data_IF_446365981381
#
_entry.id   IF_446365981381
#
_cell.length_a   1.000
_cell.length_b   1.000
_cell.length_c   1.000
_cell.angle_alpha   90.00
_cell.angle_beta   90.00
_cell.angle_gamma   90.00
#
_symmetry.space_group_name_H-M   'P 1'
#
loop_
_entity.id
_entity.type
_entity.pdbx_description
1 polymer ?
#
# COMPACT_ATOMS: atom_id res chain seq x y z
N UNK A 1 -11.36 -4.62 23.20
CA UNK A 1 -10.41 -3.52 22.07
C UNK A 1 -10.79 -3.41 20.53
N UNK A 2 -11.11 -5.02 20.36
CA UNK A 2 -11.38 -4.77 18.76
C UNK A 2 -12.74 -4.53 18.56
N UNK A 3 -13.35 -4.71 19.74
CA UNK A 3 -14.87 -4.30 19.34
C UNK A 3 -15.12 -2.93 19.52
N UNK A 4 -14.38 -2.22 20.15
CA UNK A 4 -13.65 -0.49 20.21
C UNK A 4 -13.46 -0.03 19.06
N UNK A 5 -12.72 -1.24 17.81
CA UNK A 5 -12.12 -0.75 16.53
C UNK A 5 -13.31 -0.90 15.33
N UNK A 6 -14.56 -1.62 15.77
CA UNK A 6 -15.37 -1.88 14.84
C UNK A 6 -16.91 -0.89 15.21
N UNK A 7 -16.30 0.06 16.36
CA UNK A 7 -16.68 1.19 17.17
C UNK A 7 -16.49 2.25 16.25
N UNK A 8 -15.30 2.19 15.90
CA UNK A 8 -14.98 3.27 14.57
C UNK A 8 -15.46 3.12 13.73
N UNK A 9 -16.87 4.34 13.92
CA UNK A 9 -17.61 4.57 12.68
C UNK A 9 -16.89 5.30 12.00
N UNK A 10 -16.62 5.32 10.76
CA UNK A 10 -16.67 7.06 10.13
C UNK A 10 -17.38 8.05 10.64
N UNK A 11 -17.14 9.35 10.82
CA UNK A 11 -18.17 10.20 10.57
C UNK A 11 -19.44 9.98 10.30
N UNK A 12 -20.54 10.38 10.66
CA UNK A 12 -22.08 9.86 10.20
C UNK A 12 -22.35 10.47 8.38
N UNK A 13 -21.35 11.19 8.12
CA UNK A 13 -21.64 11.49 6.49
C UNK A 13 -20.34 11.36 5.89
N UNK A 14 -20.12 10.14 5.62
CA UNK A 14 -19.17 9.73 4.77
C UNK A 14 -19.65 8.50 4.43
N UNK A 15 -19.51 8.78 3.04
CA UNK A 15 -19.94 7.78 1.48
C UNK A 15 -18.61 6.98 0.91
N UNK A 16 -19.33 6.00 0.34
CA UNK A 16 -18.55 5.45 -1.14
C UNK A 16 -19.21 5.07 -2.13
N UNK A 17 -20.09 6.15 -2.07
CA UNK A 17 -21.37 6.15 -3.43
C UNK A 17 -20.34 5.71 -4.71
N UNK A 18 -19.05 6.65 -4.93
CA UNK A 18 -18.24 6.37 -6.24
C UNK A 18 -17.65 5.06 -6.26
N UNK A 19 -17.57 4.17 -5.50
CA UNK A 19 -17.06 2.65 -5.56
C UNK A 19 -18.07 1.69 -5.57
N UNK A 20 -19.49 2.29 -4.72
CA UNK A 20 -20.59 1.39 -5.19
C UNK A 20 -21.28 2.12 -7.07
N UNK A 21 -20.54 2.53 -7.46
CA UNK A 21 -21.64 3.31 -8.69
C UNK A 21 -21.19 2.21 -9.94
N UNK A 22 -22.70 1.45 -10.60
CA UNK A 22 -22.29 0.99 -11.56
C UNK A 22 -21.31 1.02 -12.35
N UNK A 23 -20.75 1.89 -12.82
CA UNK A 23 -19.63 2.41 -14.01
C UNK A 23 -18.42 1.94 -13.28
N UNK A 24 -18.41 1.57 -11.95
CA UNK A 24 -16.85 1.53 -11.22
C UNK A 24 -17.13 -0.12 -10.33
N UNK A 25 -18.33 -0.54 -10.31
CA UNK A 25 -17.96 -1.72 -9.75
C UNK A 25 -16.87 -2.96 -10.27
N UNK A 26 -16.66 -3.18 -11.43
CA UNK A 26 -15.96 -3.47 -12.22
C UNK A 26 -14.64 -3.59 -12.17
N UNK A 27 -14.36 -2.21 -11.28
CA UNK A 27 -12.75 -1.62 -10.73
C UNK A 27 -12.61 -1.83 -9.66
N UNK A 28 -13.39 -2.46 -8.90
CA UNK A 28 -13.34 -3.15 -7.37
C UNK A 28 -13.09 -4.65 -7.22
N UNK A 29 -12.13 -5.31 -6.97
CA UNK A 29 -11.61 -6.52 -6.76
C UNK A 29 -12.84 -7.39 -5.64
N UNK A 30 -12.79 -6.59 -4.56
CA UNK A 30 -13.77 -6.97 -3.61
C UNK A 30 -15.18 -5.74 -3.47
N UNK A 31 -16.20 -6.33 -3.70
CA UNK A 31 -17.67 -5.58 -3.64
C UNK A 31 -17.90 -4.66 -2.16
N UNK A 32 -17.56 -5.19 -1.28
CA UNK A 32 -17.27 -5.02 0.25
C UNK A 32 -16.37 -3.79 0.76
N UNK A 33 -15.13 -3.79 0.17
CA UNK A 33 -13.62 -3.40 0.26
C UNK A 33 -13.64 -2.54 -0.81
N UNK A 34 -14.24 -1.21 -0.26
CA UNK A 34 -14.22 0.18 -1.50
C UNK A 34 -13.28 1.57 -0.42
N UNK A 35 -13.48 2.41 -1.07
CA UNK A 35 -12.62 3.64 -0.72
C UNK A 35 -13.96 4.83 0.13
N UNK A 36 -13.35 5.32 0.97
CA UNK A 36 -14.04 6.40 1.29
C UNK A 36 -14.76 7.86 -0.02
N UNK A 37 -15.22 8.36 -0.36
CA UNK A 37 -15.20 9.40 -0.99
C UNK A 37 -14.74 10.28 -0.68
N UNK A 38 -14.49 10.61 0.05
CA UNK A 38 -13.66 11.90 0.91
C UNK A 38 -12.41 11.76 1.14
N UNK A 39 -11.58 9.94 1.15
CA UNK A 39 -10.63 10.01 1.24
C UNK A 39 -9.66 8.96 0.08
N UNK A 40 -10.75 9.16 -1.29
CA UNK A 40 -9.69 8.70 -2.23
C UNK A 40 -9.20 9.74 -2.99
N UNK A 41 -8.43 8.99 -3.98
CA UNK A 41 -7.43 9.91 -4.36
C UNK A 41 -8.35 10.10 -5.63
N UNK A 42 -8.12 10.90 -6.67
CA UNK A 42 -9.34 11.56 -7.69
C UNK A 42 -7.90 11.48 -9.20
N UNK A 43 -7.94 10.29 -9.98
CA UNK A 43 -7.10 10.36 -11.00
C UNK A 43 -7.01 12.09 -11.93
N UNK A 44 -6.18 12.16 -12.60
CA UNK A 44 -6.54 13.60 -13.31
C UNK A 44 -6.13 13.31 -14.19
N UNK A 45 -4.62 12.48 -15.01
CA UNK A 45 -4.26 11.86 -16.29
C UNK A 45 -5.44 11.47 -16.92
N UNK A 46 -5.48 11.75 -18.41
CA UNK A 46 -6.34 10.99 -19.41
C UNK A 46 -6.10 9.84 -19.37
N UNK A 47 -7.12 9.17 -19.51
CA UNK A 47 -7.56 7.82 -19.61
C UNK A 47 -7.75 7.33 -21.27
N UNK A 48 -7.32 6.37 -21.89
CA UNK A 48 -7.60 6.01 -22.92
C UNK A 48 -8.55 4.38 -22.97
N UNK A 49 -8.75 4.33 -21.93
CA UNK A 49 -9.64 3.12 -21.35
C UNK A 49 -11.00 3.68 -21.78
N UNK A 50 -11.82 2.81 -22.30
CA UNK A 50 -13.31 3.34 -22.45
C UNK A 50 -14.09 3.05 -21.59
N UNK A 51 -14.60 3.87 -21.29
CA UNK A 51 -14.99 3.92 -19.35
C UNK A 51 -14.63 4.22 -18.21
N UNK A 52 -13.31 4.95 -18.82
CA UNK A 52 -12.34 5.35 -17.46
C UNK A 52 -12.62 7.03 -17.04
N UNK A 53 -12.31 6.80 -15.97
CA UNK A 53 -13.03 8.21 -15.16
C UNK A 53 -11.64 8.38 -13.76
N UNK A 54 -12.02 8.93 -13.13
CA UNK A 54 -11.21 9.65 -12.02
C UNK A 54 -10.93 8.33 -11.05
N UNK A 55 -11.73 7.76 -10.97
CA UNK A 55 -12.35 6.39 -9.94
C UNK A 55 -11.04 5.47 -10.09
N UNK A 56 -10.51 4.82 -8.80
CA UNK A 56 -9.21 3.92 -8.52
C UNK A 56 -10.10 3.39 -7.24
N UNK A 57 -10.03 2.56 -6.88
CA UNK A 57 -10.42 1.66 -5.21
C UNK A 57 -8.32 1.46 -4.74
N UNK A 58 -8.99 2.81 -4.36
CA UNK A 58 -7.34 3.56 -3.12
C UNK A 58 -8.21 4.18 -2.07
N UNK A 59 -7.01 4.50 -1.11
CA UNK A 59 -7.30 5.70 -0.39
C UNK A 59 -6.41 6.42 0.53
N UNK A 60 -6.27 7.09 0.41
CA UNK A 60 -4.84 8.21 0.97
C UNK A 60 -5.15 8.26 2.61
N UNK A 61 -4.13 7.92 3.25
CA UNK A 61 -4.07 7.89 4.34
C UNK A 61 -3.46 8.59 5.19
N UNK A 62 -4.07 9.29 6.43
CA UNK A 62 -3.22 10.45 7.27
C UNK A 62 -2.40 9.87 8.10
N UNK A 63 -1.28 9.78 8.59
CA UNK A 63 -0.96 9.55 9.80
C UNK A 63 -0.29 10.39 10.68
N UNK A 64 -0.46 10.57 11.66
CA UNK A 64 0.14 12.17 12.47
C UNK A 64 1.49 11.86 12.78
N UNK A 65 1.99 12.95 12.55
CA UNK A 65 3.22 12.79 12.38
C UNK A 65 4.38 12.51 11.41
N UNK A 66 3.43 12.02 10.10
CA UNK A 66 4.44 11.82 8.69
C UNK A 66 3.73 12.77 7.57
N UNK A 67 4.94 13.45 7.29
CA UNK A 67 4.96 14.32 6.41
C UNK A 67 4.61 13.77 5.43
N UNK A 68 4.01 12.68 4.45
CA UNK A 68 4.39 12.44 3.21
C UNK A 68 3.01 11.84 2.68
N UNK A 69 2.12 11.59 1.64
CA UNK A 69 1.12 11.04 1.19
C UNK A 69 1.34 9.89 1.22
N UNK A 70 0.71 9.25 1.57
CA UNK A 70 0.29 7.46 1.93
C UNK A 70 -0.54 6.71 1.26
N UNK A 71 -0.87 5.97 0.27
CA UNK A 71 -1.82 5.18 -0.52
C UNK A 71 -2.02 3.87 -0.29
N UNK A 72 -3.18 3.62 0.07
CA UNK A 72 -2.98 2.17 0.23
C UNK A 72 -4.31 1.72 -1.03
N UNK A 73 -4.13 0.90 -1.58
CA UNK A 73 -4.57 0.46 -2.66
C UNK A 73 -4.83 -1.30 -3.05
N UNK A 74 -5.94 -2.02 -3.72
CA UNK A 74 -6.05 -3.12 -4.05
C UNK A 74 -4.70 -3.32 -5.00
N UNK A 75 -4.36 -4.72 -5.50
CA UNK A 75 -3.50 -5.06 -6.53
C UNK A 75 -4.44 -4.77 -7.92
N UNK A 76 -3.92 -4.56 -9.06
CA UNK A 76 -4.41 -4.26 -9.96
C UNK A 76 -5.31 -5.03 -10.53
N UNK A 77 -6.54 -5.25 -10.88
CA UNK A 77 -7.35 -6.34 -12.27
C UNK A 77 -6.64 -5.43 -13.33
N UNK A 78 -6.96 -6.57 -14.31
CA UNK A 78 -6.89 -6.25 -15.70
C UNK A 78 -7.13 -5.12 -16.58
N UNK A 79 -8.05 -4.88 -15.70
CA UNK A 79 -9.12 -3.61 -16.31
C UNK A 79 -8.57 -2.49 -15.41
N UNK A 80 -7.62 -2.25 -14.55
CA UNK A 80 -7.95 -1.38 -13.58
C UNK A 80 -5.47 -1.34 -13.67
N UNK A 81 -5.05 -1.66 -14.79
CA UNK A 81 -3.57 -1.40 -14.56
C UNK A 81 -3.01 -0.05 -15.30
N UNK A 82 -4.01 0.26 -16.16
CA UNK A 82 -3.86 1.99 -16.55
C UNK A 82 -4.05 2.98 -15.71
N UNK A 83 -5.44 2.87 -14.62
CA UNK A 83 -5.87 2.98 -13.89
C UNK A 83 -4.45 3.17 -12.50
N UNK A 84 -4.43 2.31 -12.36
CA UNK A 84 -2.91 1.78 -10.97
C UNK A 84 -1.61 2.71 -11.59
N UNK A 85 -1.61 2.84 -12.79
CA UNK A 85 0.12 3.45 -13.19
C UNK A 85 -0.59 5.21 -13.37
N UNK A 86 -1.59 5.51 -13.67
CA UNK A 86 -2.40 7.16 -13.56
C UNK A 86 -1.89 7.61 -12.27
N UNK A 87 -2.72 6.76 -11.14
CA UNK A 87 -2.39 7.09 -9.61
C UNK A 87 -0.57 7.07 -8.86
N UNK A 88 -0.08 6.17 -9.23
CA UNK A 88 1.81 6.27 -9.31
C UNK A 88 1.96 7.85 -9.86
N UNK A 89 1.90 7.80 -11.37
CA UNK A 89 2.01 9.31 -11.83
C UNK A 89 1.56 10.58 -11.32
N UNK A 90 -0.32 10.59 -11.49
CA UNK A 90 -1.02 11.76 -10.81
C UNK A 90 -0.90 12.11 -9.65
N UNK A 91 -0.11 11.25 -8.50
CA UNK A 91 0.57 11.18 -6.90
C UNK A 91 1.90 11.62 -6.92
N UNK A 92 2.87 11.64 -8.16
CA UNK A 92 4.44 11.25 -7.96
C UNK A 92 4.90 10.53 -7.02
N UNK A 93 4.12 9.36 -7.25
CA UNK A 93 5.08 7.97 -5.93
C UNK A 93 5.95 8.35 -5.87
N UNK A 94 6.85 7.91 -5.29
CA UNK A 94 8.40 7.58 -5.36
C UNK A 94 8.85 6.14 -4.76
N UNK A 95 7.68 5.74 -3.86
CA UNK A 95 7.74 4.26 -3.59
C UNK A 95 6.41 3.41 -4.16
N UNK A 96 6.76 2.38 -4.45
CA UNK A 96 5.81 1.40 -4.36
C UNK A 96 6.04 0.17 -3.38
N UNK A 97 5.12 -0.18 -2.39
CA UNK A 97 5.33 -1.97 -1.97
C UNK A 97 4.20 -2.65 -2.30
N UNK A 98 4.60 -3.37 -2.53
CA UNK A 98 4.01 -4.76 -2.99
C UNK A 98 3.95 -5.82 -1.84
N UNK A 99 2.79 -6.02 -0.91
CA UNK A 99 2.98 -7.23 -0.18
C UNK A 99 2.78 -8.55 -0.59
N UNK A 100 2.03 -8.75 -1.83
CA UNK A 100 1.50 -10.10 -2.74
C UNK A 100 2.77 -10.78 -3.23
N UNK A 101 2.80 -11.93 -3.32
CA UNK A 101 3.90 -12.76 -4.10
C UNK A 101 3.21 -12.50 -5.30
N UNK A 102 4.04 -12.19 -6.30
CA UNK A 102 4.58 -11.64 -7.94
C UNK A 102 4.33 -13.73 -8.52
N UNK A 103 4.15 -14.82 -7.83
CA UNK A 103 4.43 -16.03 -8.61
C UNK A 103 3.00 -16.98 -7.70
N UNK A 104 1.94 -16.30 -6.59
CA UNK A 104 1.33 -17.42 -6.10
C UNK A 104 0.08 -17.85 -6.49
N UNK A 105 0.10 -19.56 -6.54
CA UNK A 105 -1.20 -19.71 -7.16
C UNK A 105 -2.04 -19.36 -7.41
N UNK A 106 -2.55 -18.28 -6.63
CA UNK A 106 -3.63 -17.39 -6.98
C UNK A 106 -3.52 -16.44 -8.14
N UNK A 107 -4.31 -17.12 -9.18
CA UNK A 107 -4.13 -16.40 -10.33
C UNK A 107 -4.93 -14.99 -10.65
N UNK A 108 -5.09 -14.08 -9.23
CA UNK A 108 -5.96 -13.40 -8.86
C UNK A 108 -5.06 -11.87 -9.12
N UNK A 109 -3.47 -12.36 -8.97
CA UNK A 109 -2.72 -10.69 -9.04
C UNK A 109 -1.84 -11.03 -10.38
N UNK A 110 -2.46 -9.82 -11.30
CA UNK A 110 -1.63 -9.78 -12.24
C UNK A 110 -0.54 -9.24 -12.44
N UNK A 111 0.72 -9.13 -13.12
CA UNK A 111 1.69 -8.96 -13.56
C UNK A 111 1.52 -7.62 -14.12
N UNK A 112 1.66 -6.33 -13.95
CA UNK A 112 0.92 -5.02 -13.96
C UNK A 112 2.37 -4.07 -14.88
N UNK A 113 3.70 -5.08 -14.72
CA UNK A 113 4.95 -4.00 -14.57
C UNK A 113 5.50 -5.16 -16.10
N UNK A 114 6.25 -4.11 -16.76
CA UNK A 114 6.94 -4.97 -17.61
C UNK A 114 8.60 -6.40 -17.34
N UNK A 115 8.49 -7.31 -17.94
CA UNK A 115 9.91 -7.75 -17.17
C UNK A 115 10.89 -7.30 -18.44
N UNK A 116 10.93 -7.16 -19.44
CA UNK A 116 12.09 -7.27 -20.35
C UNK A 116 12.35 -5.82 -21.34
N UNK A 117 10.84 -5.33 -21.76
CA UNK A 117 10.89 -4.54 -22.74
C UNK A 117 10.10 -3.20 -22.02
N UNK A 118 9.81 -2.38 -22.49
CA UNK A 118 8.92 -1.33 -22.29
C UNK A 118 7.58 -1.60 -22.47
N UNK A 119 6.19 -1.20 -21.92
CA UNK A 119 4.64 -1.69 -22.21
C UNK A 119 4.19 -0.20 -22.42
N UNK A 120 3.64 -0.23 -23.33
CA UNK A 120 2.54 0.79 -23.18
C UNK A 120 0.93 0.87 -22.78
N UNK A 121 0.54 1.76 -22.07
CA UNK A 121 -0.73 1.49 -21.21
C UNK A 121 -1.06 3.05 -21.32
N UNK A 122 -2.15 3.02 -21.86
CA UNK A 122 -2.78 4.28 -22.28
C UNK A 122 -1.90 5.63 -22.99
N UNK A 123 -1.70 6.27 -21.84
CA UNK A 123 -0.99 7.35 -23.09
C UNK A 123 0.42 7.12 -21.97
N UNK A 124 0.87 6.30 -21.14
CA UNK A 124 2.48 5.82 -20.41
C UNK A 124 2.76 5.09 -20.93
N UNK A 125 4.16 5.10 -21.03
CA UNK A 125 5.25 3.96 -21.16
C UNK A 125 5.80 3.74 -19.67
N UNK A 126 5.71 2.35 -19.26
CA UNK A 126 6.97 2.04 -18.10
C UNK A 126 7.59 1.27 -18.76
N UNK A 127 8.59 1.72 -17.92
CA UNK A 127 10.16 0.62 -17.97
C UNK A 127 10.41 0.25 -16.64
N UNK A 128 10.94 -0.62 -16.69
CA UNK A 128 11.42 -1.16 -15.37
C UNK A 128 13.02 -2.33 -15.31
N UNK A 129 13.50 -1.53 -14.25
CA UNK A 129 14.86 -2.19 -14.24
C UNK A 129 15.01 -3.16 -13.09
N UNK A 130 15.65 -3.93 -12.88
CA UNK A 130 16.00 -4.79 -11.42
C UNK A 130 17.02 -3.87 -10.65
N UNK A 131 16.99 -3.48 -9.28
CA UNK A 131 17.93 -2.83 -8.81
C UNK A 131 18.71 -4.07 -7.96
N UNK A 132 18.03 -4.77 -7.46
CA UNK A 132 18.58 -5.71 -6.31
C UNK A 132 17.44 -6.93 -6.20
N UNK A 133 18.18 -7.63 -5.59
CA UNK A 133 17.20 -9.34 -5.21
C UNK A 133 17.72 -9.62 -4.23
N UNK A 134 17.16 -9.72 -3.07
CA UNK A 134 17.78 -10.13 -1.60
C UNK A 134 16.68 -11.41 -1.99
N UNK A 135 16.68 -12.43 -0.57
CA UNK A 135 16.13 -13.71 -0.08
C UNK A 135 14.61 -13.27 0.37
N UNK A 136 14.90 -11.81 0.96
CA UNK A 136 13.23 -11.18 1.23
C UNK A 136 12.87 -10.46 0.48
N UNK A 137 13.13 -9.84 -0.37
CA UNK A 137 12.42 -9.00 -1.59
C UNK A 137 13.64 -8.34 -2.27
N UNK A 138 12.68 -8.47 -4.01
CA UNK A 138 13.17 -7.53 -4.83
C UNK A 138 12.91 -6.19 -5.25
N UNK A 139 13.69 -5.73 -5.81
CA UNK A 139 13.87 -3.88 -5.78
C UNK A 139 14.05 -3.67 -7.46
N UNK A 140 13.04 -3.21 -7.78
CA UNK A 140 13.28 -2.56 -9.07
C UNK A 140 13.12 -0.95 -9.33
N UNK A 141 13.42 -0.37 -9.95
CA UNK A 141 12.92 0.89 -10.56
C UNK A 141 12.61 0.68 -11.78
N UNK A 142 11.27 1.68 -11.36
CA UNK A 142 10.24 1.97 -12.67
C UNK A 142 10.11 3.41 -12.99
N UNK A 143 10.71 3.69 -14.36
CA UNK A 143 10.22 4.92 -14.85
C UNK A 143 8.93 4.68 -15.66
N UNK A 144 8.06 6.20 -15.25
CA UNK A 144 6.86 6.07 -16.09
C UNK A 144 6.77 7.51 -16.25
N UNK A 145 6.67 7.29 -17.89
CA UNK A 145 6.70 8.29 -18.90
C UNK A 145 5.54 8.54 -19.35
N UNK A 146 4.62 9.85 -19.57
CA UNK A 146 3.67 10.05 -19.95
C UNK A 146 3.95 11.26 -21.33
N UNK A 147 3.25 11.01 -22.29
CA UNK A 147 3.17 10.81 -23.62
C UNK A 147 3.20 12.04 -23.27
N UNK A 148 1.40 12.83 -23.46
CA UNK A 148 0.91 13.75 -23.62
C UNK A 148 1.66 15.28 -22.32
N UNK A 149 1.67 14.62 -21.39
CA UNK A 149 2.46 15.99 -20.35
C UNK A 149 4.33 15.95 -20.86
N UNK A 150 4.87 15.07 -21.33
CA UNK A 150 6.48 15.21 -21.64
C UNK A 150 6.98 14.86 -20.28
N UNK A 151 6.24 14.28 -19.75
CA UNK A 151 6.99 14.42 -17.92
C UNK A 151 7.13 12.88 -17.48
N UNK A 152 8.26 12.56 -17.02
CA UNK A 152 8.69 10.95 -16.62
C UNK A 152 8.89 10.88 -14.95
N UNK A 153 8.89 10.04 -14.15
CA UNK A 153 8.70 10.09 -12.80
C UNK A 153 10.06 8.72 -12.61
N UNK A 154 10.26 8.80 -11.05
CA UNK A 154 11.31 7.23 -11.42
C UNK A 154 10.31 7.37 -9.87
N UNK A 155 10.12 5.95 -9.79
CA UNK A 155 9.65 5.17 -9.04
C UNK A 155 10.16 3.88 -8.14
N UNK A 156 10.47 3.31 -7.26
CA UNK A 156 11.23 2.63 -6.34
C UNK A 156 10.09 1.53 -5.93
N UNK A 157 10.14 0.39 -6.70
CA UNK A 157 9.44 -1.16 -6.27
C UNK A 157 9.91 -2.00 -5.75
N UNK A 158 9.33 -2.01 -4.35
CA UNK A 158 9.35 -3.58 -3.35
C UNK A 158 8.81 -4.57 -3.15
N UNK A 159 9.20 -5.39 -3.54
CA UNK A 159 8.20 -6.78 -3.72
C UNK A 159 8.66 -7.65 -2.73
N UNK A 160 7.82 -7.68 -1.69
CA UNK A 160 8.05 -9.10 -0.49
C UNK A 160 8.00 -10.16 -1.31
N UNK A 161 8.91 -10.92 -1.24
CA UNK A 161 8.98 -12.28 -1.43
C UNK A 161 7.97 -13.23 -0.87
N UNK A 162 7.98 -13.62 0.24
CA UNK A 162 6.58 -14.20 0.89
C UNK A 162 6.08 -13.30 2.31
N UNK A 163 4.84 -13.51 2.06
CA UNK A 163 3.84 -13.14 3.71
C UNK A 163 3.91 -14.25 4.42
N UNK A 164 4.48 -14.08 5.88
CA UNK A 164 4.27 -15.05 7.12
C UNK A 164 3.00 -15.85 6.36
N UNK A 165 2.66 -17.13 7.03
CA UNK A 165 1.60 -17.43 7.24
C UNK A 165 1.82 -17.80 9.25
N UNK A 166 0.87 -18.69 9.14
CA UNK A 166 0.83 -19.17 10.78
C UNK A 166 1.48 -20.01 11.07
N UNK A 167 2.65 -19.48 12.06
CA UNK A 167 3.77 -20.58 12.67
C UNK A 167 4.86 -20.12 12.03
N UNK A 168 4.85 -19.07 11.33
CA UNK A 168 6.20 -18.74 10.43
C UNK A 168 6.89 -17.43 11.18
N UNK A 169 7.82 -17.55 11.24
CA UNK A 169 8.99 -16.42 11.73
C UNK A 169 8.15 -14.91 10.88
N UNK A 170 8.34 -14.24 12.18
CA UNK A 170 7.89 -12.73 11.95
C UNK A 170 9.50 -11.89 11.35
N UNK A 171 10.66 -12.69 11.52
CA UNK A 171 11.53 -11.42 11.55
C UNK A 171 11.79 -11.33 10.23
N UNK A 172 11.74 -12.24 8.95
CA UNK A 172 11.88 -11.50 7.64
C UNK A 172 10.43 -10.32 7.64
N UNK A 173 9.70 -10.57 7.71
CA UNK A 173 8.68 -9.32 8.02
C UNK A 173 8.97 -7.92 8.49
N UNK A 174 9.64 -7.91 9.50
CA UNK A 174 10.26 -6.88 9.90
C UNK A 174 11.40 -6.11 9.49
N UNK A 175 12.09 -7.43 9.11
CA UNK A 175 13.33 -6.52 8.18
C UNK A 175 12.91 -5.93 7.12
N UNK A 176 12.42 -6.33 6.19
CA UNK A 176 11.77 -5.85 5.31
C UNK A 176 10.84 -4.61 5.92
N UNK A 177 9.97 -4.25 6.45
CA UNK A 177 9.20 -3.37 6.92
C UNK A 177 10.12 -1.97 7.48
N UNK A 178 11.55 -2.21 7.92
CA UNK A 178 12.49 -1.45 8.74
C UNK A 178 13.42 -1.26 7.71
N UNK A 179 13.70 -1.75 6.48
CA UNK A 179 14.34 -1.40 5.47
C UNK A 179 13.47 -0.69 3.99
N UNK A 180 12.12 -1.03 4.41
CA UNK A 180 11.13 -0.30 2.80
C UNK A 180 10.73 0.92 3.84
N UNK A 181 10.54 0.90 4.76
CA UNK A 181 9.85 2.25 5.87
C UNK A 181 9.80 3.49 5.24
N UNK A 182 8.59 4.24 5.77
CA UNK A 182 8.62 5.85 5.23
C UNK A 182 9.46 6.60 4.83
N UNK A 183 10.06 6.95 3.58
CA UNK A 183 10.99 7.74 3.49
C UNK A 183 10.50 9.37 3.86
N UNK A 184 11.80 10.11 3.54
CA UNK A 184 11.12 11.41 4.36
C UNK A 184 10.44 12.28 2.89
N UNK A 185 10.35 11.43 1.82
CA UNK A 185 10.30 12.52 0.73
C UNK A 185 8.98 11.72 -0.22
N UNK A 186 8.07 12.88 -0.73
CA UNK A 186 7.24 11.64 -1.91
C UNK A 186 6.06 10.86 -1.06
N UNK A 187 5.51 10.38 -1.75
CA UNK A 187 4.19 9.82 -2.19
C UNK A 187 3.93 8.34 -2.00
N UNK A 188 3.92 7.20 -1.07
CA UNK A 188 4.41 5.96 -0.60
C UNK A 188 2.95 5.60 -1.11
N UNK A 189 2.64 4.50 -2.11
CA UNK A 189 1.91 3.77 -2.76
C UNK A 189 1.98 2.00 -2.00
N UNK A 190 1.04 1.93 -1.01
CA UNK A 190 1.27 0.43 -0.60
C UNK A 190 0.14 -0.18 -0.80
N UNK A 191 0.28 -1.74 -1.63
CA UNK A 191 -1.15 -2.95 -1.90
C UNK A 191 -1.00 -3.80 -1.66
N UNK A 192 -1.74 -4.27 -1.70
CA UNK A 192 -2.08 -6.13 -1.30
C UNK A 192 -3.20 -6.45 -2.39
N UNK A 193 -3.27 -7.45 -2.38
CA UNK A 193 -4.59 -8.21 -2.60
C UNK A 193 -5.60 -7.44 -2.99
N UNK A 194 -6.31 -6.87 -1.17
CA UNK A 194 -7.26 -6.52 -1.29
C UNK A 194 -7.01 -4.59 -0.88
N UNK A 195 -5.66 -4.11 -0.82
CA UNK A 195 -5.24 -2.90 0.20
C UNK A 195 -6.23 -3.06 1.19
N UNK A 196 -6.17 -3.43 1.91
CA UNK A 196 -6.67 -3.46 3.29
C UNK A 196 -6.19 -4.38 4.73
N UNK A 197 -5.50 -5.39 4.03
CA UNK A 197 -5.21 -6.47 5.30
C UNK A 197 -3.58 -6.39 5.53
N UNK A 198 -2.99 -6.93 4.58
CA UNK A 198 -1.22 -6.86 5.15
C UNK A 198 -1.06 -5.34 4.58
N UNK A 199 -1.75 -4.55 3.77
CA UNK A 199 -1.46 -3.04 3.74
C UNK A 199 -1.82 -2.45 5.27
N UNK A 200 -2.54 -2.69 5.54
CA UNK A 200 -2.90 -2.35 7.15
C UNK A 200 -1.73 -2.66 8.18
N UNK A 201 -1.45 -3.69 8.42
CA UNK A 201 -0.44 -4.39 8.95
C UNK A 201 0.92 -3.78 8.82
N UNK A 202 1.22 -3.54 7.43
CA UNK A 202 2.47 -2.83 7.19
C UNK A 202 2.49 -1.09 7.49
N UNK A 203 1.25 -0.52 7.06
CA UNK A 203 1.64 0.73 7.36
C UNK A 203 1.28 0.58 8.98
N UNK A 204 0.73 0.36 10.16
CA UNK A 204 0.38 0.43 11.07
C UNK A 204 1.91 0.06 12.00
N UNK A 205 2.66 -0.99 11.43
CA UNK A 205 4.23 -1.41 12.12
C UNK A 205 5.04 -0.37 11.68
N UNK A 206 5.10 0.53 10.17
CA UNK A 206 5.88 1.30 9.74
C UNK A 206 5.48 2.58 10.53
N UNK A 207 4.16 2.67 10.57
CA UNK A 207 4.51 4.09 11.66
C UNK A 207 4.50 4.19 12.88
N UNK A 208 4.31 2.95 13.63
CA UNK A 208 4.92 2.31 15.24
C UNK A 208 6.35 2.85 15.25
N UNK A 209 6.93 2.24 14.08
CA UNK A 209 8.41 2.33 14.13
C UNK A 209 8.68 3.70 14.09
N UNK A 210 8.40 4.34 13.30
CA UNK A 210 8.65 5.98 12.80
C UNK A 210 8.76 6.58 14.42
N UNK A 211 7.71 6.08 15.19
CA UNK A 211 7.12 6.92 16.58
C UNK A 211 7.98 6.29 17.40
N UNK A 212 8.50 5.08 17.74
CA UNK A 212 9.28 4.59 18.37
C UNK A 212 10.95 5.33 18.55
N UNK A 213 11.50 5.54 16.80
CA UNK A 213 12.40 6.20 16.78
C UNK A 213 11.89 7.67 17.38
N UNK A 214 11.58 8.14 16.95
CA UNK A 214 11.19 9.80 16.83
C UNK A 214 10.61 10.12 18.86
N UNK A 215 9.52 9.26 19.68
CA UNK A 215 8.96 9.97 20.71
C UNK A 215 9.15 8.55 21.81
N UNK A 216 9.90 7.24 21.28
CA UNK A 216 9.87 6.36 22.22
C UNK A 216 8.55 5.52 23.07
N UNK A 217 7.45 5.87 22.16
CA UNK A 217 6.04 5.16 22.15
C UNK A 217 5.73 4.85 21.57
N UNK A 218 4.70 3.85 21.69
CA UNK A 218 3.84 2.88 21.52
C UNK A 218 2.61 3.08 21.48
N UNK A 219 1.65 3.63 20.60
CA UNK A 219 -0.08 3.19 20.38
C UNK A 219 -0.42 2.88 18.88
N UNK A 220 -0.34 1.39 18.73
CA UNK A 220 -0.98 0.54 17.66
C UNK A 220 -2.66 1.16 17.96
N UNK A 221 -3.28 0.81 18.50
CA UNK A 221 -4.51 1.55 18.90
C UNK A 221 -5.22 2.38 17.97
N UNK A 222 -4.84 3.84 18.50
CA UNK A 222 -4.66 5.14 17.68
C UNK A 222 -3.74 5.30 16.66
N UNK A 223 -3.07 4.58 16.32
CA UNK A 223 -2.73 4.54 14.95
C UNK A 223 -3.78 3.70 13.78
N UNK A 224 -4.11 2.37 14.31
CA UNK A 224 -5.15 1.62 13.78
C UNK A 224 -6.30 2.75 13.39
N UNK A 225 -6.79 3.33 14.99
CA UNK A 225 -7.78 4.07 14.75
C UNK A 225 -7.58 5.17 13.67
N UNK A 226 -6.94 5.70 13.35
CA UNK A 226 -6.39 7.01 12.45
C UNK A 226 -6.67 6.48 11.07
N UNK A 227 -5.91 5.05 10.75
CA UNK A 227 -6.22 4.21 9.39
C UNK A 227 -7.32 4.18 8.98
N UNK A 228 -8.33 3.34 10.43
CA UNK A 228 -9.62 3.46 10.07
C UNK A 228 -10.67 4.72 10.02
N UNK A 229 -10.10 5.78 10.05
CA UNK A 229 -11.07 7.11 9.72
C UNK A 229 -10.99 7.00 8.00
N UNK A 230 -9.71 6.68 7.35
CA UNK A 230 -9.10 6.93 5.84
C UNK A 230 -9.78 5.56 5.38
N UNK A 231 -9.66 4.41 5.88
CA UNK A 231 -9.64 3.26 5.33
C UNK A 231 -10.30 2.05 6.50
N UNK A 232 -12.01 2.43 6.45
CA UNK A 232 -12.59 1.18 7.21
C UNK A 232 -11.93 -0.10 7.07
N UNK A 233 -11.97 -0.59 6.00
CA UNK A 233 -11.47 -1.99 5.64
C UNK A 233 -9.86 -2.45 6.61
N UNK A 234 -8.99 -1.54 7.18
CA UNK A 234 -7.78 -1.40 7.22
C UNK A 234 -7.99 -2.31 8.69
N UNK A 235 -7.33 -3.59 8.88
CA UNK A 235 -6.94 -4.62 9.73
C UNK A 235 -8.34 -4.43 10.45
N UNK A 236 -9.26 -5.44 9.77
CA UNK A 236 -10.42 -6.21 9.97
C UNK A 236 -10.56 -7.22 11.28
N UNK A 237 -9.53 -7.71 11.18
CA UNK A 237 -9.29 -9.16 11.88
C UNK A 237 -8.77 -9.34 13.02
N UNK A 238 -8.93 -9.91 14.07
CA UNK A 238 -8.12 -9.74 15.10
C UNK A 238 -6.79 -10.05 15.02
N UNK A 239 -6.66 -11.22 13.72
CA UNK A 239 -5.35 -11.78 13.71
C UNK A 239 -4.24 -10.68 12.68
N UNK A 240 -4.72 -9.86 12.59
CA UNK A 240 -4.31 -8.41 11.09
C UNK A 240 -3.59 -7.87 12.51
N UNK A 241 -4.66 -7.57 13.79
CA UNK A 241 -4.41 -6.74 15.14
C UNK A 241 -2.67 -7.07 15.46
N UNK A 242 -3.30 -8.31 16.00
CA UNK A 242 -2.23 -9.07 16.89
C UNK A 242 -0.91 -9.37 16.27
N UNK A 243 -0.91 -9.20 14.81
CA UNK A 243 0.41 -9.69 13.86
C UNK A 243 1.28 -8.13 14.11
N UNK A 244 0.17 -6.89 14.11
CA UNK A 244 0.72 -5.47 14.76
C UNK A 244 1.72 -5.02 16.15
N UNK A 245 1.19 -6.25 16.90
CA UNK A 245 1.73 -6.13 18.15
C UNK A 245 2.96 -7.24 17.94
N UNK A 246 2.91 -8.53 17.38
CA UNK A 246 4.00 -9.57 17.31
C UNK A 246 5.06 -9.00 16.86
N UNK A 247 4.88 -8.02 15.50
CA UNK A 247 6.00 -7.50 14.58
C UNK A 247 7.16 -6.57 15.78
N UNK A 248 5.68 -5.43 16.33
CA UNK A 248 6.55 -5.03 16.82
C UNK A 248 7.44 -4.87 17.90
N UNK A 249 7.19 -6.33 18.82
CA UNK A 249 7.73 -6.63 19.89
C UNK A 249 9.07 -7.53 19.21
N UNK A 250 9.00 -8.34 18.46
CA UNK A 250 10.01 -8.47 17.09
C UNK A 250 10.64 -7.29 17.35
N UNK A 251 10.20 -6.15 16.77
CA UNK A 251 11.65 -4.90 16.13
C UNK A 251 11.86 -4.87 17.76
N UNK A 252 11.49 -4.40 18.64
CA UNK A 252 12.36 -4.21 20.21
C UNK A 252 12.76 -5.09 20.45
N UNK A 253 12.69 -6.41 19.97
CA UNK A 253 13.61 -7.30 21.02
C UNK A 253 15.28 -7.47 20.20
N UNK A 254 15.18 -7.54 18.64
CA UNK A 254 16.23 -6.72 17.69
C UNK A 254 17.20 -5.79 17.91
N UNK A 255 16.24 -4.54 18.49
CA UNK A 255 16.80 -3.08 18.91
C UNK A 255 17.64 -3.89 20.20
N UNK A 256 17.04 -4.63 21.00
CA UNK A 256 17.72 -4.95 22.48
C UNK A 256 18.95 -5.43 22.11
N UNK A 257 19.19 -6.49 21.50
CA UNK A 257 19.91 -7.35 20.86
C UNK A 257 20.97 -6.73 20.57
N UNK A 258 21.17 -5.33 19.64
CA UNK A 258 22.18 -4.46 19.10
C UNK A 258 22.78 -3.22 20.51
N UNK A 259 21.91 -3.53 21.20
CA UNK A 259 22.33 -2.34 22.35
C UNK A 259 23.60 -2.99 23.62
N UNK A 260 23.39 -4.05 23.35
CA UNK A 260 24.21 -5.70 24.19
C UNK A 260 25.80 -5.51 23.47
N UNK A 261 25.66 -5.14 22.46
CA UNK A 261 26.86 -5.50 21.48
C UNK A 261 27.79 -4.53 21.37
N UNK A 262 27.14 -3.17 21.92
CA UNK A 262 28.42 -2.09 21.82
C UNK A 262 28.55 -1.51 23.02
#
# INVERSE_FOLDING_TARGET
MLKRLEEVSPSTNVSSFSGASPGNLHKNRFGDIVPLDNHRPMLKSMCLTQGGNDYINASIVNISGLNQTLIMTQAPLPTTVEDFWRLVFDYHCQTIIMLNESDSENHDAIKYWPEVNDIEIGTMTISTCLIEKKQLYTVHECTVAHLSYRESIKVKRFILNNWPKSGDSLIPLIHFITATGFGDRGATLVHCIDGASRSGVYVTVCSEINRIKKRQTIHVFDTVKNIKVSNPNAIITKEDYMMCHQLLNCYLTEMQDYDVIV
#
